data_IF_887770844418
#
_entry.id   IF_887770844418
#
_cell.length_a   1.000
_cell.length_b   1.000
_cell.length_c   1.000
_cell.angle_alpha   90.00
_cell.angle_beta   90.00
_cell.angle_gamma   90.00
#
_symmetry.space_group_name_H-M   'P 1'
#
loop_
_entity.id
_entity.type
_entity.pdbx_description
1 polymer ?
#
# COMPACT_ATOMS: atom_id res chain seq x y z
N UNK A 1 -8.29 -33.10 29.69
CA UNK A 1 -8.69 -32.61 28.76
C UNK A 1 -8.79 -30.77 29.16
N UNK A 2 -8.21 -30.53 27.76
CA UNK A 2 -8.14 -29.02 27.99
C UNK A 2 -8.90 -28.18 27.40
N UNK A 3 -9.51 -27.26 28.21
CA UNK A 3 -10.45 -26.10 28.10
C UNK A 3 -9.98 -25.30 27.22
N UNK A 4 -10.21 -25.46 25.86
CA UNK A 4 -10.06 -24.87 24.97
C UNK A 4 -11.24 -24.00 24.85
N UNK A 5 -10.96 -22.38 25.39
CA UNK A 5 -12.21 -21.80 25.07
C UNK A 5 -11.99 -20.76 23.44
N UNK A 6 -13.00 -21.40 22.70
CA UNK A 6 -12.83 -21.22 21.04
C UNK A 6 -12.78 -19.55 21.60
N UNK A 7 -14.04 -18.79 22.29
CA UNK A 7 -14.56 -17.52 22.29
C UNK A 7 -12.86 -16.42 22.84
N UNK A 8 -12.42 -16.89 23.40
CA UNK A 8 -10.93 -16.10 23.67
C UNK A 8 -9.89 -16.14 22.63
N UNK A 9 -10.32 -17.53 21.90
CA UNK A 9 -9.37 -17.26 20.94
C UNK A 9 -9.11 -16.64 19.41
N UNK A 10 -10.68 -16.85 18.97
CA UNK A 10 -11.19 -15.78 18.18
C UNK A 10 -11.05 -14.27 18.66
N UNK A 11 -11.13 -14.35 19.97
CA UNK A 11 -10.88 -12.33 19.91
C UNK A 11 -9.71 -11.94 19.61
N UNK A 12 -8.89 -13.17 20.41
CA UNK A 12 -6.75 -12.56 20.08
C UNK A 12 -7.23 -12.81 18.60
N UNK A 13 -7.69 -13.35 17.35
CA UNK A 13 -7.01 -13.67 16.05
C UNK A 13 -7.69 -12.14 15.81
N UNK A 14 -9.10 -11.64 15.88
CA UNK A 14 -9.76 -10.13 15.88
C UNK A 14 -8.58 -9.11 15.83
N UNK A 15 -7.91 -8.82 17.23
CA UNK A 15 -6.98 -8.36 17.46
C UNK A 15 -5.75 -8.64 16.98
N UNK A 16 -4.92 -9.30 16.53
CA UNK A 16 -3.90 -9.46 15.82
C UNK A 16 -3.89 -9.07 14.12
N UNK A 17 -5.79 -9.47 13.77
CA UNK A 17 -5.88 -8.68 12.04
C UNK A 17 -5.92 -7.79 12.32
N UNK A 18 -6.38 -6.91 13.36
CA UNK A 18 -6.44 -5.17 13.52
C UNK A 18 -5.41 -4.14 13.67
N UNK A 19 -4.00 -5.05 14.51
CA UNK A 19 -3.31 -4.51 14.72
C UNK A 19 -2.34 -4.68 13.30
N UNK A 20 -2.48 -5.76 12.44
CA UNK A 20 -1.67 -5.91 11.29
C UNK A 20 -2.24 -5.21 10.42
N UNK A 21 -3.69 -5.37 10.35
CA UNK A 21 -4.57 -4.04 9.40
C UNK A 21 -3.72 -2.46 9.44
N UNK A 22 -3.16 -2.23 10.36
CA UNK A 22 -2.86 -0.75 10.83
C UNK A 22 -0.98 -0.56 10.92
N UNK A 23 -0.75 -1.93 10.74
CA UNK A 23 0.99 -1.88 10.62
C UNK A 23 0.54 -2.07 8.23
N UNK A 24 -0.04 -1.16 7.84
CA UNK A 24 0.05 -1.19 6.63
C UNK A 24 1.57 -1.46 5.87
N UNK A 25 2.17 -2.21 5.36
CA UNK A 25 3.19 -2.59 5.07
C UNK A 25 3.94 -1.13 4.06
N UNK A 26 4.76 -0.36 4.56
CA UNK A 26 5.59 0.32 3.70
C UNK A 26 5.76 0.28 2.20
N UNK A 27 5.02 -0.14 1.27
CA UNK A 27 4.97 -0.43 0.06
C UNK A 27 6.43 0.20 -0.49
N UNK A 28 6.96 -0.06 -1.28
CA UNK A 28 8.01 0.37 -1.84
C UNK A 28 8.06 1.56 -2.96
N UNK A 29 6.38 1.99 -3.38
CA UNK A 29 5.82 3.19 -3.84
C UNK A 29 5.94 3.99 -2.75
N UNK A 30 5.83 4.12 -1.55
CA UNK A 30 5.65 4.71 -0.19
C UNK A 30 7.01 5.05 -0.03
N UNK A 31 8.25 4.72 -0.12
CA UNK A 31 9.45 5.36 -0.36
C UNK A 31 9.67 6.60 -1.43
N UNK A 32 8.55 6.20 -2.66
CA UNK A 32 9.07 7.52 -3.48
C UNK A 32 7.44 8.02 -3.43
N UNK A 33 6.58 8.38 -2.36
CA UNK A 33 5.47 8.79 -2.19
C UNK A 33 5.09 10.53 -2.73
N UNK A 34 6.33 11.04 -2.23
CA UNK A 34 6.17 12.90 -2.49
C UNK A 34 6.75 13.03 -3.93
N UNK A 35 7.58 11.94 -4.76
CA UNK A 35 8.04 12.22 -6.28
C UNK A 35 7.35 11.92 -6.78
N UNK A 36 6.14 10.60 -6.84
CA UNK A 36 5.09 9.88 -7.43
C UNK A 36 4.33 11.39 -7.65
N UNK A 37 3.42 11.27 -6.16
CA UNK A 37 2.29 12.23 -6.43
C UNK A 37 2.88 14.01 -7.10
N UNK A 38 3.92 14.34 -6.93
CA UNK A 38 4.75 15.37 -7.70
C UNK A 38 4.35 15.51 -9.13
N UNK A 39 5.12 14.53 -9.54
CA UNK A 39 5.03 14.30 -10.96
C UNK A 39 3.78 13.56 -11.67
N UNK A 40 2.86 12.98 -10.86
CA UNK A 40 1.47 12.69 -11.25
C UNK A 40 0.44 14.66 -11.31
N UNK A 41 0.99 15.14 -10.14
CA UNK A 41 0.25 16.46 -10.46
C UNK A 41 0.96 17.39 -11.75
N UNK A 42 1.98 17.37 -11.78
CA UNK A 42 2.42 17.50 -13.26
C UNK A 42 1.96 17.32 -14.51
N UNK A 43 0.96 16.26 -14.26
CA UNK A 43 0.24 15.19 -15.61
C UNK A 43 1.05 14.27 -16.00
N UNK A 44 2.14 13.19 -15.09
CA UNK A 44 2.71 12.16 -15.63
C UNK A 44 1.81 11.00 -15.74
N UNK A 45 1.66 10.09 -16.62
CA UNK A 45 0.75 9.05 -16.80
C UNK A 45 1.07 7.83 -15.63
N UNK A 46 0.53 6.68 -15.39
CA UNK A 46 0.55 5.72 -14.44
C UNK A 46 1.81 5.00 -15.35
N UNK A 47 2.11 5.08 -16.73
CA UNK A 47 3.05 4.37 -17.28
C UNK A 47 4.37 5.10 -17.48
N UNK A 48 4.28 6.42 -17.23
CA UNK A 48 5.78 7.41 -17.30
C UNK A 48 6.02 6.85 -15.40
N UNK A 49 5.03 6.96 -14.81
CA UNK A 49 5.71 6.84 -13.17
C UNK A 49 6.46 5.76 -13.23
N UNK A 50 5.85 4.62 -13.88
CA UNK A 50 6.32 2.86 -14.14
C UNK A 50 7.83 3.09 -14.69
N UNK A 51 7.73 3.64 -15.51
CA UNK A 51 9.37 3.64 -16.00
C UNK A 51 10.22 4.62 -15.72
N UNK A 52 9.93 5.57 -14.53
CA UNK A 52 10.81 6.19 -13.61
C UNK A 52 10.73 5.20 -12.47
N UNK A 53 9.78 4.07 -12.08
CA UNK A 53 10.12 3.28 -11.05
C UNK A 53 11.08 2.32 -11.77
N UNK A 54 11.28 1.99 -12.78
CA UNK A 54 11.99 0.83 -13.10
C UNK A 54 13.48 1.34 -13.44
N UNK A 55 14.11 2.78 -13.61
CA UNK A 55 14.81 3.25 -13.61
C UNK A 55 15.57 3.08 -12.21
N UNK A 56 15.14 2.93 -11.31
CA UNK A 56 15.42 2.99 -9.59
C UNK A 56 15.58 1.45 -9.69
N UNK A 57 15.41 0.75 -10.25
CA UNK A 57 15.48 -0.80 -9.96
C UNK A 57 14.63 -1.18 -9.22
N UNK A 58 12.89 -0.48 -9.19
CA UNK A 58 11.54 -1.03 -9.00
C UNK A 58 10.86 -1.90 -9.76
N UNK A 59 10.97 -2.99 -10.26
CA UNK A 59 9.48 -3.47 -10.99
C UNK A 59 8.02 -3.30 -10.13
N UNK A 60 7.43 -3.06 -10.76
CA UNK A 60 6.18 -2.95 -10.30
C UNK A 60 5.52 -2.76 -11.57
N UNK A 61 4.12 -3.52 -11.45
CA UNK A 61 3.51 -3.54 -12.41
C UNK A 61 2.51 -2.25 -12.62
N UNK A 62 2.09 -1.86 -13.83
CA UNK A 62 1.26 -0.33 -13.92
C UNK A 62 -0.05 -0.45 -13.30
N UNK A 63 -1.15 -1.74 -12.96
CA UNK A 63 -2.45 -1.62 -12.21
C UNK A 63 -1.41 -1.25 -10.57
N UNK A 64 -1.00 -1.77 -9.79
CA UNK A 64 0.27 -1.68 -8.94
C UNK A 64 0.13 -0.01 -8.51
N UNK A 65 0.78 0.68 -10.05
CA UNK A 65 0.99 2.19 -9.85
C UNK A 65 -0.51 2.65 -10.09
N UNK A 66 -1.13 2.45 -10.75
CA UNK A 66 -2.14 3.08 -10.83
C UNK A 66 -3.66 3.09 -9.94
N UNK A 67 -3.44 1.52 -9.34
CA UNK A 67 -4.36 1.57 -7.83
C UNK A 67 -3.86 2.47 -6.59
N UNK A 68 -2.66 2.56 -6.63
CA UNK A 68 -1.50 3.23 -5.54
C UNK A 68 -1.71 4.70 -5.89
N UNK A 69 -1.49 5.40 -6.58
CA UNK A 69 -2.23 6.89 -7.13
C UNK A 69 -3.42 7.10 -7.46
N UNK A 70 -4.10 6.38 -7.41
CA UNK A 70 -6.10 6.61 -7.17
C UNK A 70 -6.07 6.58 -5.75
N UNK A 71 -5.56 5.74 -4.98
CA UNK A 71 -5.89 5.77 -3.35
C UNK A 71 -5.17 6.77 -2.69
N UNK A 72 -4.02 7.19 -3.06
CA UNK A 72 -3.18 8.54 -2.76
C UNK A 72 -3.61 9.96 -3.19
N UNK A 73 -4.77 9.96 -4.57
CA UNK A 73 -5.09 11.19 -4.74
C UNK A 73 -6.30 11.43 -4.33
N UNK A 74 -6.96 10.50 -3.99
CA UNK A 74 -8.84 10.43 -3.76
C UNK A 74 -8.71 10.74 -2.12
N UNK A 75 -7.23 10.92 -1.52
CA UNK A 75 -7.18 11.52 0.16
C UNK A 75 -6.71 12.14 0.02
N UNK A 76 -6.35 12.99 -0.76
CA UNK A 76 -5.63 14.37 -0.57
C UNK A 76 -6.35 15.22 -1.13
N UNK A 77 -7.75 15.35 -1.27
CA UNK A 77 -9.61 16.43 -0.99
C UNK A 77 -10.06 16.11 -0.39
#
# INVERSE_FOLDING_TARGET
>A
MDDFDAVAEVAKLKKLAEITRRKTKSSRLTRYKSQLLAMHQTGATAADLQRWLKSRHLNVVHSTVSRWIKKNTVNNG
#
